data_IF_890734953371
#
_entry.id   IF_890734953371
#
_cell.length_a   1.000
_cell.length_b   1.000
_cell.length_c   1.000
_cell.angle_alpha   90.00
_cell.angle_beta   90.00
_cell.angle_gamma   90.00
#
_symmetry.space_group_name_H-M   'P 1'
#
loop_
_entity.id
_entity.type
_entity.pdbx_description
1 polymer ?
#
# COMPACT_ATOMS: atom_id res chain seq x y z
N UNK A 1 -54.36 76.16 31.37
CA UNK A 1 -53.81 75.40 32.27
C UNK A 1 -53.86 73.96 32.12
N UNK A 2 -52.58 73.58 31.67
CA UNK A 2 -51.97 72.35 31.48
C UNK A 2 -53.08 71.16 30.75
N UNK A 3 -52.57 70.26 30.00
CA UNK A 3 -53.11 68.94 29.78
C UNK A 3 -52.42 67.58 29.71
N UNK A 4 -52.61 66.79 30.18
CA UNK A 4 -51.77 65.59 29.11
C UNK A 4 -52.62 64.10 29.69
N UNK A 5 -52.78 62.96 29.00
CA UNK A 5 -53.19 61.58 29.14
C UNK A 5 -51.93 61.00 29.56
N UNK A 6 -52.02 59.17 29.49
CA UNK A 6 -53.61 58.57 29.46
C UNK A 6 -52.69 57.32 30.32
N UNK A 7 -54.04 56.37 30.39
CA UNK A 7 -54.05 54.67 31.26
C UNK A 7 -54.26 53.55 30.47
N UNK A 8 -53.28 52.67 30.41
CA UNK A 8 -52.94 51.87 29.48
C UNK A 8 -53.57 50.84 29.23
N UNK A 9 -53.69 50.25 27.85
CA UNK A 9 -54.71 49.02 27.44
C UNK A 9 -53.60 47.60 27.20
N UNK A 10 -53.82 46.87 27.85
CA UNK A 10 -53.34 45.26 27.54
C UNK A 10 -54.48 44.00 27.79
N UNK A 11 -55.11 44.05 26.87
CA UNK A 11 -55.67 42.67 26.63
C UNK A 11 -54.37 41.51 27.04
N UNK A 12 -55.09 40.20 27.22
CA UNK A 12 -54.76 38.82 27.86
C UNK A 12 -54.46 38.38 26.77
N UNK A 13 -53.10 37.36 26.58
CA UNK A 13 -53.04 36.97 25.26
C UNK A 13 -53.64 35.97 24.83
N UNK A 14 -53.75 35.31 24.05
CA UNK A 14 -54.96 34.10 23.52
C UNK A 14 -54.38 32.89 24.12
N UNK A 15 -55.07 31.71 24.39
CA UNK A 15 -54.66 30.73 24.34
C UNK A 15 -54.30 29.97 23.02
N UNK A 16 -53.31 29.44 23.87
CA UNK A 16 -52.34 28.53 22.82
C UNK A 16 -53.42 27.34 22.08
N UNK A 17 -53.54 26.98 20.86
CA UNK A 17 -54.04 26.05 20.53
C UNK A 17 -53.13 24.92 20.51
N UNK A 18 -52.93 23.63 20.90
CA UNK A 18 -52.14 22.56 20.38
C UNK A 18 -51.69 22.36 19.09
N UNK A 19 -51.09 22.64 18.40
CA UNK A 19 -50.51 22.03 16.72
C UNK A 19 -50.51 20.39 16.85
N UNK A 20 -50.76 20.27 15.72
CA UNK A 20 -50.85 18.42 15.46
C UNK A 20 -49.51 17.52 15.99
N UNK A 21 -49.39 16.80 16.32
CA UNK A 21 -48.44 16.10 16.75
C UNK A 21 -47.59 15.50 15.85
N UNK A 22 -46.71 15.60 15.93
CA UNK A 22 -45.16 15.20 14.44
C UNK A 22 -45.86 13.58 14.08
N UNK A 23 -45.82 13.60 12.63
CA UNK A 23 -46.21 12.30 12.17
C UNK A 23 -44.75 11.68 12.42
N UNK A 24 -44.94 10.61 13.24
CA UNK A 24 -43.49 9.31 13.21
C UNK A 24 -43.16 9.29 11.62
N UNK A 25 -42.17 9.15 11.02
CA UNK A 25 -42.00 8.55 9.97
C UNK A 25 -42.45 7.13 9.96
N UNK A 26 -42.58 6.58 9.38
CA UNK A 26 -43.15 5.49 8.85
C UNK A 26 -41.26 4.37 8.85
N UNK A 27 -41.53 3.40 9.69
CA UNK A 27 -40.50 2.14 9.68
C UNK A 27 -39.91 1.83 7.92
N UNK A 28 -38.85 1.66 7.73
CA UNK A 28 -38.87 1.36 6.84
C UNK A 28 -38.92 0.03 6.63
N UNK A 29 -39.45 -1.11 5.78
CA UNK A 29 -39.78 -2.13 5.41
C UNK A 29 -38.68 -3.42 5.85
N UNK A 30 -38.44 -3.89 6.68
CA UNK A 30 -37.58 -5.02 6.74
C UNK A 30 -37.27 -5.73 6.16
N UNK A 31 -35.70 -5.40 5.24
CA UNK A 31 -35.07 -5.91 4.49
C UNK A 31 -35.16 -7.13 4.39
N UNK A 32 -35.42 -8.01 3.88
CA UNK A 32 -35.46 -9.68 3.41
C UNK A 32 -34.59 -10.23 3.96
N UNK A 33 -34.25 -11.32 4.97
CA UNK A 33 -33.18 -12.00 5.70
C UNK A 33 -32.74 -12.46 4.44
N UNK A 34 -31.34 -12.44 4.21
CA UNK A 34 -30.56 -12.96 3.24
C UNK A 34 -30.67 -14.67 3.10
N UNK A 35 -30.85 -15.27 2.34
CA UNK A 35 -30.76 -16.82 2.86
C UNK A 35 -29.76 -17.02 3.40
N UNK A 36 -29.96 -18.11 4.14
CA UNK A 36 -28.74 -18.90 5.27
C UNK A 36 -28.19 -19.48 4.12
N UNK A 37 -26.57 -19.25 4.00
CA UNK A 37 -25.39 -19.84 3.04
C UNK A 37 -25.70 -21.45 3.18
N UNK A 38 -25.53 -21.87 1.88
CA UNK A 38 -25.67 -23.19 1.95
C UNK A 38 -24.61 -24.04 2.89
N UNK A 39 -24.64 -25.26 3.80
CA UNK A 39 -23.75 -25.94 4.65
C UNK A 39 -23.06 -25.96 3.55
N UNK A 40 -21.43 -26.02 4.44
CA UNK A 40 -20.22 -26.08 3.76
C UNK A 40 -20.30 -27.66 3.82
N UNK A 41 -19.76 -28.24 2.20
CA UNK A 41 -19.66 -29.66 1.93
C UNK A 41 -18.79 -30.04 3.18
N UNK A 42 -19.17 -31.39 4.46
CA UNK A 42 -18.56 -31.82 4.99
C UNK A 42 -17.44 -32.00 4.52
N UNK A 43 -16.18 -31.98 5.85
CA UNK A 43 -14.34 -32.08 5.48
C UNK A 43 -14.40 -33.70 4.98
N UNK A 44 -13.93 -34.21 4.47
CA UNK A 44 -13.83 -35.43 3.49
C UNK A 44 -13.73 -35.34 1.78
N UNK A 45 -13.88 -34.50 1.30
CA UNK A 45 -13.49 -34.51 -0.47
C UNK A 45 -12.08 -33.97 -0.45
N UNK A 46 -10.78 -33.89 0.32
CA UNK A 46 -9.87 -34.29 -0.44
C UNK A 46 -9.45 -35.01 -1.33
N UNK A 47 -9.34 -34.14 -2.36
CA UNK A 47 -8.21 -34.59 -3.80
C UNK A 47 -6.89 -35.73 -3.02
N UNK A 48 -6.97 -36.68 -3.32
CA UNK A 48 -5.59 -37.21 -2.67
C UNK A 48 -4.46 -36.80 -3.41
N UNK A 49 -3.13 -36.33 -2.48
CA UNK A 49 -2.26 -35.67 -2.92
C UNK A 49 -1.53 -36.71 -4.11
N UNK A 50 -1.71 -35.72 -5.52
CA UNK A 50 -1.13 -36.18 -6.72
C UNK A 50 0.63 -36.53 -6.28
N UNK A 51 0.67 -37.54 -5.80
CA UNK A 51 2.56 -37.61 -6.09
C UNK A 51 3.04 -37.60 -7.44
N UNK A 52 3.83 -36.69 -7.18
CA UNK A 52 4.52 -36.28 -8.51
C UNK A 52 5.70 -36.78 -8.46
N UNK A 53 6.14 -37.69 -9.13
CA UNK A 53 7.35 -38.41 -9.62
C UNK A 53 8.44 -37.04 -9.68
N UNK A 54 9.31 -37.04 -9.00
CA UNK A 54 10.16 -35.99 -9.08
C UNK A 54 11.41 -36.82 -10.35
N UNK A 55 11.07 -37.16 -11.36
CA UNK A 55 12.42 -37.08 -12.49
C UNK A 55 13.52 -35.65 -12.28
N UNK A 56 14.38 -35.96 -11.92
CA UNK A 56 15.66 -35.47 -11.34
C UNK A 56 16.03 -34.98 -13.04
N UNK A 57 15.38 -33.99 -13.85
CA UNK A 57 16.21 -33.73 -15.07
C UNK A 57 16.70 -32.79 -14.74
N UNK A 58 18.23 -32.89 -15.04
CA UNK A 58 19.11 -32.00 -15.16
C UNK A 58 19.40 -31.28 -16.16
N UNK A 59 18.14 -30.14 -16.76
CA UNK A 59 18.19 -29.12 -18.09
C UNK A 59 19.56 -28.55 -18.26
N UNK A 60 20.50 -29.05 -18.90
CA UNK A 60 21.99 -28.10 -19.16
C UNK A 60 21.98 -26.98 -19.12
N UNK A 61 20.72 -26.36 -19.54
CA UNK A 61 20.42 -25.17 -20.15
C UNK A 61 20.31 -24.11 -18.77
N UNK A 62 20.04 -24.55 -17.76
CA UNK A 62 20.00 -23.81 -16.48
C UNK A 62 21.65 -24.27 -15.93
N UNK A 63 22.08 -24.66 -16.79
CA UNK A 63 23.99 -24.03 -16.03
C UNK A 63 24.71 -23.34 -16.57
N UNK A 64 23.80 -22.35 -17.70
CA UNK A 64 24.32 -20.85 -17.15
C UNK A 64 24.00 -20.70 -15.99
N UNK A 65 25.08 -19.96 -14.82
CA UNK A 65 24.64 -19.39 -13.98
C UNK A 65 24.06 -18.10 -14.53
N UNK A 66 22.51 -18.16 -14.11
CA UNK A 66 21.73 -16.54 -13.78
C UNK A 66 22.20 -15.37 -13.22
N UNK A 67 23.54 -16.25 -12.21
CA UNK A 67 24.69 -15.33 -11.39
C UNK A 67 26.07 -15.50 -12.24
N UNK A 68 25.83 -14.80 -13.98
CA UNK A 68 26.93 -13.64 -14.28
C UNK A 68 26.66 -12.88 -13.65
N UNK A 69 27.89 -12.41 -12.54
CA UNK A 69 27.65 -11.22 -12.44
C UNK A 69 27.19 -9.73 -12.93
N UNK A 70 26.90 -8.99 -12.74
CA UNK A 70 26.55 -7.97 -13.75
C UNK A 70 27.20 -7.75 -14.21
N UNK A 71 26.50 -7.50 -15.71
CA UNK A 71 27.65 -7.07 -16.52
C UNK A 71 28.57 -5.59 -15.95
N UNK A 72 29.70 -5.61 -16.04
CA UNK A 72 30.64 -4.31 -15.58
C UNK A 72 30.01 -3.22 -16.44
N UNK A 73 29.12 -2.01 -16.29
CA UNK A 73 28.70 -1.42 -17.57
C UNK A 73 29.66 -0.52 -17.60
N UNK A 74 30.12 -0.46 -19.38
CA UNK A 74 31.13 -0.48 -19.70
C UNK A 74 31.29 0.95 -19.81
N UNK A 75 31.85 1.63 -19.15
CA UNK A 75 32.13 3.03 -19.30
C UNK A 75 31.30 3.49 -17.29
N UNK A 76 32.56 4.40 -16.55
CA UNK A 76 32.24 4.54 -15.36
C UNK A 76 30.69 4.90 -15.42
N UNK A 77 30.59 4.77 -14.43
CA UNK A 77 28.87 5.70 -13.52
C UNK A 77 28.77 7.09 -13.97
N UNK A 78 27.82 7.25 -15.05
CA UNK A 78 27.41 8.66 -15.41
C UNK A 78 28.07 9.55 -14.33
N UNK A 79 28.76 10.59 -14.73
CA UNK A 79 29.27 11.52 -13.30
C UNK A 79 28.02 12.54 -13.85
N UNK A 80 27.39 12.54 -12.50
CA UNK A 80 26.32 13.28 -13.20
C UNK A 80 26.36 14.73 -12.64
N UNK A 81 27.03 15.65 -13.34
CA UNK A 81 27.40 16.94 -13.85
C UNK A 81 26.96 18.26 -12.62
N UNK A 82 27.83 17.93 -11.30
CA UNK A 82 27.39 18.79 -10.25
C UNK A 82 28.80 18.62 -9.43
N UNK A 83 29.19 20.30 -8.90
CA UNK A 83 30.73 20.68 -8.40
C UNK A 83 30.85 19.40 -7.38
N UNK A 84 32.60 18.85 -8.01
CA UNK A 84 33.13 17.81 -7.14
C UNK A 84 33.09 18.04 -5.46
N UNK A 85 32.17 17.40 -5.06
CA UNK A 85 32.60 16.67 -3.30
C UNK A 85 30.94 17.05 -2.43
N UNK A 86 29.51 17.03 -3.70
CA UNK A 86 28.31 17.42 -3.00
C UNK A 86 27.95 15.97 -2.95
N UNK A 87 27.74 15.13 -1.72
CA UNK A 87 27.34 13.72 -2.16
C UNK A 87 25.42 13.62 -2.48
N UNK A 88 25.59 12.85 -4.11
CA UNK A 88 24.11 12.77 -4.56
C UNK A 88 23.33 11.56 -3.46
N UNK A 89 22.52 11.73 -3.02
CA UNK A 89 21.50 10.39 -2.57
C UNK A 89 20.53 9.82 -3.46
N UNK A 90 20.13 9.15 -3.32
CA UNK A 90 19.51 8.19 -4.27
C UNK A 90 18.31 7.56 -3.06
N UNK A 91 17.20 7.62 -3.47
CA UNK A 91 16.19 6.88 -2.23
C UNK A 91 15.27 6.05 -2.51
N UNK A 92 15.51 4.50 -3.02
CA UNK A 92 13.98 3.87 -3.68
C UNK A 92 13.13 3.66 -2.48
N UNK A 93 11.76 4.17 -2.71
CA UNK A 93 10.81 3.73 -1.85
C UNK A 93 9.99 2.89 -2.69
N UNK A 94 9.64 1.51 -2.27
CA UNK A 94 8.82 0.55 -2.81
C UNK A 94 7.31 0.86 -1.85
N UNK A 95 6.38 0.87 -2.52
CA UNK A 95 5.26 0.82 -2.15
C UNK A 95 4.53 -0.35 -2.28
N UNK A 96 4.17 -1.53 -1.37
CA UNK A 96 3.66 -2.83 -1.68
C UNK A 96 2.26 -2.88 -1.25
N UNK A 97 0.81 -2.67 -1.87
CA UNK A 97 -0.14 -3.10 -1.30
C UNK A 97 -1.23 -3.91 -2.63
N UNK A 98 -1.64 -5.04 -1.91
CA UNK A 98 -3.11 -5.38 -2.28
C UNK A 98 -4.34 -4.99 -1.16
N UNK A 99 -5.92 -5.06 -1.95
CA UNK A 99 -6.80 -5.26 -0.88
C UNK A 99 -6.85 -6.47 -0.50
N UNK A 100 -7.55 -6.75 0.64
CA UNK A 100 -7.73 -8.16 1.42
C UNK A 100 -8.30 -8.99 -0.11
N UNK A 101 -8.08 -9.84 -0.52
CA UNK A 101 -8.30 -11.21 -1.05
C UNK A 101 -8.32 -12.29 -1.09
N UNK A 102 -8.01 -12.81 0.21
CA UNK A 102 -8.08 -13.97 0.84
C UNK A 102 -9.21 -14.52 1.13
N UNK A 103 -9.75 -15.46 0.86
CA UNK A 103 -11.25 -16.29 0.49
C UNK A 103 -12.04 -15.41 -0.55
N UNK A 104 -12.03 -14.33 -0.79
CA UNK A 104 -13.03 -13.58 -1.90
C UNK A 104 -12.92 -13.79 -2.88
N UNK A 105 -12.65 -14.98 -3.36
CA UNK A 105 -12.66 -15.55 -4.80
C UNK A 105 -10.77 -15.51 -5.47
N UNK A 106 -10.94 -16.34 -6.42
CA UNK A 106 -9.25 -16.67 -6.94
C UNK A 106 -9.17 -15.74 -8.46
N UNK A 107 -10.22 -16.11 -9.30
CA UNK A 107 -9.55 -15.03 -10.76
C UNK A 107 -10.88 -14.22 -11.09
N UNK A 108 -11.02 -13.50 -11.98
CA UNK A 108 -9.88 -12.62 -12.60
C UNK A 108 -9.20 -11.64 -11.20
N UNK A 109 -9.88 -11.55 -10.20
CA UNK A 109 -9.37 -11.09 -9.12
C UNK A 109 -9.73 -11.65 -7.81
N UNK A 110 -8.83 -11.58 -7.05
CA UNK A 110 -8.70 -12.63 -5.92
C UNK A 110 -7.65 -12.61 -5.44
N UNK A 111 -7.55 -14.19 -5.49
CA UNK A 111 -5.92 -15.14 -4.39
C UNK A 111 -5.28 -14.77 -5.75
N UNK A 112 -5.14 -15.09 -7.18
CA UNK A 112 -4.01 -15.13 -7.97
C UNK A 112 -3.53 -13.69 -8.45
N UNK A 113 -3.83 -12.16 -7.41
CA UNK A 113 -3.21 -11.36 -7.58
C UNK A 113 -2.03 -11.64 -6.41
N UNK A 114 -2.67 -11.78 -5.02
CA UNK A 114 -1.79 -12.09 -4.22
C UNK A 114 -0.85 -13.25 -4.49
N UNK A 115 -0.93 -13.90 -5.30
CA UNK A 115 0.50 -15.19 -5.67
C UNK A 115 1.24 -14.27 -6.65
N UNK A 116 0.78 -13.27 -7.94
CA UNK A 116 1.29 -12.87 -9.13
C UNK A 116 2.16 -11.82 -8.64
N UNK A 117 1.59 -11.59 -7.04
CA UNK A 117 2.56 -10.14 -6.16
C UNK A 117 3.52 -10.81 -5.45
N UNK A 118 3.56 -12.20 -4.88
CA UNK A 118 4.61 -12.68 -4.41
C UNK A 118 5.24 -12.81 -5.43
N UNK A 119 5.16 -14.23 -6.78
CA UNK A 119 5.55 -14.98 -7.33
C UNK A 119 7.13 -13.97 -8.01
N UNK A 120 5.87 -12.92 -8.58
CA UNK A 120 6.80 -12.23 -9.68
C UNK A 120 7.61 -11.30 -9.10
N UNK A 121 7.09 -10.30 -8.24
CA UNK A 121 7.50 -9.01 -7.24
C UNK A 121 8.25 -9.40 -6.76
N UNK A 122 7.57 -10.18 -5.03
CA UNK A 122 8.41 -9.74 -3.77
C UNK A 122 9.49 -11.05 -3.52
N UNK A 123 9.37 -12.11 -4.22
CA UNK A 123 10.33 -13.29 -4.17
C UNK A 123 11.94 -12.52 -5.10
N UNK A 124 11.70 -12.36 -6.35
CA UNK A 124 12.51 -11.74 -7.38
C UNK A 124 13.35 -11.00 -6.39
N UNK A 125 12.82 -9.69 -5.74
CA UNK A 125 13.11 -8.74 -4.74
C UNK A 125 13.94 -8.88 -3.78
N UNK A 126 13.34 -9.80 -3.35
CA UNK A 126 13.81 -10.14 -2.00
C UNK A 126 14.99 -11.14 -1.88
N UNK A 127 15.03 -11.98 -3.02
CA UNK A 127 15.95 -13.00 -3.34
C UNK A 127 17.60 -12.31 -3.57
N UNK A 128 17.23 -10.88 -4.17
CA UNK A 128 17.96 -9.59 -4.97
C UNK A 128 18.81 -9.21 -3.23
N UNK A 129 17.59 -8.88 -2.79
CA UNK A 129 17.83 -8.56 -1.67
C UNK A 129 19.02 -9.05 -0.45
N UNK A 130 18.66 -9.84 -0.48
CA UNK A 130 19.12 -11.44 0.47
C UNK A 130 20.43 -11.42 0.24
N UNK A 131 21.04 -11.67 -1.14
CA UNK A 131 22.53 -12.06 -1.50
C UNK A 131 23.27 -10.95 -1.31
N UNK A 132 22.69 -9.78 -1.63
CA UNK A 132 23.01 -8.35 -1.52
C UNK A 132 23.54 -7.95 0.07
N UNK A 133 22.91 -8.24 0.78
CA UNK A 133 22.93 -8.33 2.56
C UNK A 133 24.03 -9.30 2.72
N UNK A 134 23.95 -10.63 2.62
CA UNK A 134 25.16 -11.40 2.42
C UNK A 134 26.28 -11.23 2.42
N UNK A 135 26.49 -9.88 1.25
CA UNK A 135 27.32 -9.21 0.50
C UNK A 135 27.72 -8.22 1.45
N UNK A 136 27.30 -7.93 2.82
CA UNK A 136 27.28 -6.69 3.89
C UNK A 136 26.68 -5.49 3.08
N UNK A 137 25.76 -5.72 2.29
CA UNK A 137 25.49 -4.49 1.55
C UNK A 137 24.10 -4.17 2.52
N UNK A 138 23.91 -2.91 3.00
CA UNK A 138 22.78 -2.11 3.85
C UNK A 138 22.09 -0.53 3.13
N UNK A 139 21.17 -0.65 3.46
CA UNK A 139 20.55 0.68 2.85
C UNK A 139 19.45 0.35 1.65
N UNK A 140 19.88 -0.47 1.08
CA UNK A 140 19.18 -0.88 -0.19
C UNK A 140 17.91 0.19 -0.76
N UNK A 141 17.29 -0.27 0.17
CA UNK A 141 15.50 0.55 -0.76
C UNK A 141 14.69 0.47 0.90
N UNK A 142 14.21 1.73 1.22
CA UNK A 142 13.19 1.47 2.12
C UNK A 142 11.73 0.58 1.18
N UNK A 143 11.18 -0.48 2.03
CA UNK A 143 9.98 -0.90 1.95
C UNK A 143 8.76 -0.92 2.30
N UNK A 144 8.05 -0.30 1.85
CA UNK A 144 6.75 -0.18 2.83
C UNK A 144 5.63 -1.42 2.07
N UNK A 145 5.07 -1.96 2.96
CA UNK A 145 4.38 -3.41 3.04
C UNK A 145 3.45 -2.88 3.87
N UNK A 146 1.48 -2.33 3.02
CA UNK A 146 1.00 -1.99 3.71
C UNK A 146 -0.24 -2.92 5.22
N UNK A 147 -0.54 -2.41 6.03
CA UNK A 147 -0.78 -3.24 7.33
C UNK A 147 -2.17 -4.14 6.68
N UNK A 148 -2.54 -4.02 5.99
CA UNK A 148 -3.53 -5.01 5.49
C UNK A 148 -2.60 -6.32 4.37
N UNK A 149 -1.71 -6.14 3.30
CA UNK A 149 -1.03 -6.73 2.45
C UNK A 149 -0.16 -7.72 3.56
N UNK A 150 0.13 -6.93 4.96
CA UNK A 150 1.17 -7.92 5.48
C UNK A 150 0.35 -8.68 6.44
N UNK A 151 -1.34 -8.10 6.80
CA UNK A 151 -1.62 -9.62 7.60
C UNK A 151 -2.29 -10.26 6.20
N UNK A 152 -2.26 -10.52 4.87
CA UNK A 152 -2.14 -11.82 4.13
C UNK A 152 -0.88 -12.64 3.95
N UNK A 153 0.01 -11.64 4.12
CA UNK A 153 1.39 -12.29 4.09
C UNK A 153 1.75 -13.11 5.15
N UNK A 154 1.35 -12.83 6.02
CA UNK A 154 1.57 -13.92 7.71
C UNK A 154 0.28 -14.93 7.91
N UNK A 155 -0.98 -14.74 6.98
CA UNK A 155 -2.29 -15.46 6.84
C UNK A 155 -1.52 -16.91 6.35
N UNK A 156 -1.86 -18.13 7.16
CA UNK A 156 -1.51 -19.61 6.94
C UNK A 156 -2.29 -19.89 5.48
N UNK A 157 -3.51 -18.97 4.99
CA UNK A 157 -3.73 -19.52 3.46
C UNK A 157 -2.68 -19.45 2.83
N UNK A 158 -1.54 -18.41 2.42
CA UNK A 158 -0.72 -17.84 1.94
C UNK A 158 -0.11 -18.81 1.42
N UNK A 159 0.10 -19.66 1.91
CA UNK A 159 0.76 -20.60 1.73
C UNK A 159 0.64 -21.67 0.33
N UNK A 160 -0.61 -22.06 0.59
CA UNK A 160 -1.26 -22.57 -0.25
C UNK A 160 -1.56 -21.72 -1.45
N UNK A 161 -1.91 -20.75 -1.23
CA UNK A 161 -2.35 -19.89 -2.53
C UNK A 161 -1.37 -19.62 -3.68
N UNK A 162 0.11 -19.42 -2.68
CA UNK A 162 0.80 -19.18 -3.84
C UNK A 162 1.68 -20.85 -4.26
N UNK A 163 1.57 -21.60 -3.31
CA UNK A 163 1.69 -23.30 -3.95
C UNK A 163 1.06 -23.98 -5.24
N UNK A 164 -0.13 -23.49 -5.17
CA UNK A 164 -1.49 -23.53 -5.91
C UNK A 164 -1.33 -22.81 -7.25
N UNK A 165 -0.62 -21.59 -7.09
CA UNK A 165 -0.39 -20.98 -8.41
C UNK A 165 0.67 -21.34 -9.02
N UNK A 166 2.02 -21.71 -8.18
CA UNK A 166 3.40 -21.51 -8.81
C UNK A 166 3.25 -23.75 -9.42
N UNK A 167 2.17 -24.54 -8.63
CA UNK A 167 2.06 -25.85 -9.37
C UNK A 167 1.60 -25.25 -10.94
N UNK A 168 0.59 -24.82 -10.62
CA UNK A 168 -0.09 -24.93 -12.04
C UNK A 168 0.13 -24.08 -12.96
N UNK A 169 1.19 -23.16 -12.85
CA UNK A 169 1.96 -22.37 -13.71
C UNK A 169 2.99 -23.17 -14.50
N UNK A 170 3.96 -23.77 -13.61
CA UNK A 170 4.80 -24.76 -13.91
C UNK A 170 4.40 -25.78 -14.49
N UNK A 171 3.38 -26.36 -14.65
CA UNK A 171 2.88 -27.12 -15.18
C UNK A 171 1.82 -27.03 -16.75
N UNK A 172 1.60 -25.83 -16.66
CA UNK A 172 1.44 -24.98 -17.83
C UNK A 172 2.25 -24.97 -18.82
N UNK A 173 3.34 -24.14 -18.12
CA UNK A 173 4.51 -24.41 -18.69
C UNK A 173 4.96 -25.37 -19.53
N UNK A 174 4.97 -26.59 -18.84
CA UNK A 174 5.81 -27.78 -19.42
C UNK A 174 5.06 -27.82 -19.95
N UNK A 175 3.56 -27.74 -20.29
CA UNK A 175 2.28 -28.48 -21.55
C UNK A 175 2.66 -28.03 -23.08
N UNK A 176 3.21 -26.45 -22.64
CA UNK A 176 3.10 -25.64 -23.75
C UNK A 176 4.78 -25.82 -24.25
N UNK A 177 5.65 -26.46 -23.52
CA UNK A 177 7.37 -26.67 -24.21
C UNK A 177 7.01 -26.83 -25.61
N UNK A 178 6.29 -27.79 -26.21
CA UNK A 178 6.35 -28.28 -27.28
C UNK A 178 5.92 -27.32 -28.72
N UNK A 179 4.89 -26.24 -27.80
CA UNK A 179 4.78 -25.45 -29.23
C UNK A 179 5.75 -24.23 -29.06
N UNK A 180 6.22 -24.04 -28.04
CA UNK A 180 7.14 -22.22 -27.86
C UNK A 180 8.29 -22.45 -27.12
N UNK A 181 8.86 -22.38 -27.69
CA UNK A 181 10.65 -22.34 -26.79
C UNK A 181 10.57 -21.40 -25.88
N UNK A 182 9.97 -20.59 -25.56
CA UNK A 182 9.84 -19.57 -24.19
C UNK A 182 9.20 -20.46 -23.14
N UNK A 183 8.77 -21.56 -23.56
CA UNK A 183 7.79 -22.22 -22.32
C UNK A 183 8.40 -22.90 -21.66
N UNK A 184 9.87 -23.49 -22.22
CA UNK A 184 11.34 -23.75 -21.51
C UNK A 184 11.45 -23.28 -20.38
N UNK A 185 11.60 -21.59 -20.42
CA UNK A 185 12.29 -20.67 -20.29
C UNK A 185 11.63 -20.50 -19.07
N UNK A 186 9.87 -20.21 -19.17
CA UNK A 186 9.07 -19.93 -18.00
C UNK A 186 8.88 -21.08 -16.97
N UNK A 187 8.97 -22.42 -17.28
CA UNK A 187 9.24 -23.77 -16.73
C UNK A 187 10.47 -23.03 -15.66
N UNK A 188 11.74 -22.76 -16.54
CA UNK A 188 12.94 -22.98 -15.34
C UNK A 188 12.72 -22.16 -14.31
N UNK A 189 11.73 -20.79 -14.89
CA UNK A 189 11.63 -19.63 -13.86
C UNK A 189 11.01 -19.82 -12.70
N UNK A 190 9.79 -21.11 -13.18
CA UNK A 190 8.76 -21.12 -11.88
C UNK A 190 9.65 -22.05 -10.72
N UNK A 191 10.34 -23.25 -11.49
CA UNK A 191 11.28 -23.84 -10.40
C UNK A 191 11.96 -22.99 -9.97
N UNK A 192 12.66 -21.62 -10.25
CA UNK A 192 13.27 -21.06 -9.50
C UNK A 192 12.55 -20.28 -8.71
N UNK A 193 11.65 -19.85 -8.79
CA UNK A 193 11.15 -19.12 -7.83
C UNK A 193 10.45 -19.99 -6.55
N UNK A 194 9.96 -21.26 -6.95
CA UNK A 194 9.81 -21.89 -5.98
C UNK A 194 11.06 -22.09 -4.91
N UNK A 195 12.15 -22.93 -5.79
CA UNK A 195 13.51 -22.83 -4.83
C UNK A 195 13.04 -21.39 -4.13
N UNK A 196 13.46 -20.44 -4.29
CA UNK A 196 12.97 -19.12 -3.20
C UNK A 196 12.04 -19.47 -2.41
N UNK A 197 11.12 -19.57 -2.88
CA UNK A 197 9.76 -19.76 -2.00
C UNK A 197 10.38 -20.76 -1.01
N UNK A 198 10.77 -21.70 -1.00
CA UNK A 198 11.39 -22.96 -0.36
C UNK A 198 12.33 -22.49 0.79
N UNK A 199 13.41 -21.68 0.50
CA UNK A 199 14.53 -20.98 1.02
C UNK A 199 13.73 -19.79 1.71
N UNK A 200 12.92 -19.45 1.55
CA UNK A 200 12.51 -18.55 2.41
C UNK A 200 11.13 -19.11 3.54
N UNK A 201 11.47 -20.34 3.69
CA UNK A 201 10.47 -21.35 4.74
C UNK A 201 9.31 -20.94 4.76
N UNK A 202 8.47 -20.18 3.24
CA UNK A 202 7.41 -20.11 3.38
C UNK A 202 6.65 -19.25 3.86
N UNK A 203 7.96 -17.94 4.34
CA UNK A 203 7.77 -16.96 5.85
C UNK A 203 8.32 -15.96 4.86
N UNK A 204 7.76 -14.57 4.26
CA UNK A 204 7.93 -13.47 3.93
C UNK A 204 8.42 -12.41 4.91
N UNK A 205 7.03 -12.48 5.88
CA UNK A 205 7.12 -11.38 6.77
C UNK A 205 8.18 -11.97 7.88
N UNK A 206 9.02 -13.07 8.04
CA UNK A 206 10.09 -13.67 8.95
C UNK A 206 11.51 -12.84 8.18
N UNK A 207 11.15 -13.45 6.76
CA UNK A 207 12.50 -12.97 5.44
C UNK A 207 12.27 -11.80 5.65
N UNK A 208 11.38 -10.10 5.91
CA UNK A 208 11.38 -9.09 5.61
C UNK A 208 12.06 -8.62 7.03
N UNK A 209 11.73 -9.09 8.11
CA UNK A 209 12.24 -8.64 9.24
C UNK A 209 13.43 -9.27 9.77
N UNK A 210 14.03 -10.17 9.02
CA UNK A 210 15.39 -10.76 9.33
C UNK A 210 16.26 -9.08 7.93
N UNK A 211 16.26 -8.80 6.99
CA UNK A 211 16.21 -8.00 6.12
C UNK A 211 16.31 -6.68 6.79
N UNK A 212 15.52 -6.53 7.65
CA UNK A 212 15.39 -5.21 8.23
C UNK A 212 16.37 -4.83 9.25
N UNK A 213 16.46 -5.96 10.12
CA UNK A 213 17.09 -6.25 11.28
C UNK A 213 18.92 -6.28 10.80
N UNK A 214 19.09 -6.84 9.97
CA UNK A 214 20.50 -6.46 8.96
C UNK A 214 20.30 -5.15 8.41
N UNK A 215 19.48 -4.52 9.07
CA UNK A 215 20.03 -3.30 7.62
C UNK A 215 20.08 -3.15 6.84
N UNK A 216 19.52 -4.02 5.78
CA UNK A 216 19.93 -4.40 4.63
C UNK A 216 18.38 -3.30 3.80
N UNK A 217 17.04 -3.02 4.49
CA UNK A 217 16.09 -2.76 3.98
C UNK A 217 16.01 -1.87 4.86
N UNK A 218 15.01 -0.97 4.61
CA UNK A 218 14.09 -0.02 5.79
C UNK A 218 12.26 -0.56 5.64
N UNK A 219 12.01 -1.21 6.71
CA UNK A 219 10.54 -1.42 6.29
C UNK A 219 9.79 0.08 7.01
N UNK A 220 8.46 -0.05 6.43
CA UNK A 220 7.80 1.33 6.48
C UNK A 220 6.35 0.31 6.98
N UNK A 221 5.44 1.18 7.05
CA UNK A 221 3.79 0.82 7.16
C UNK A 221 2.93 1.88 6.55
N UNK A 222 1.54 1.64 6.22
CA UNK A 222 0.75 2.31 5.86
C UNK A 222 -0.49 2.97 6.79
N UNK A 223 -1.89 3.36 6.45
CA UNK A 223 -2.99 2.99 7.42
C UNK A 223 -3.34 1.65 7.01
N UNK A 224 -3.92 1.11 8.34
CA UNK A 224 -4.72 0.16 8.16
C UNK A 224 -4.90 -0.50 6.91
N UNK A 225 -5.87 -0.28 5.90
CA UNK A 225 -6.84 -0.73 5.13
C UNK A 225 -6.34 0.02 3.87
N UNK A 226 -5.52 0.88 3.79
CA UNK A 226 -4.99 1.81 2.84
C UNK A 226 -6.09 2.81 2.22
N UNK A 227 -6.35 3.43 3.67
CA UNK A 227 -8.04 4.27 3.46
C UNK A 227 -7.11 5.46 2.93
N UNK A 228 -8.34 6.03 1.78
CA UNK A 228 -7.88 7.77 1.44
C UNK A 228 -8.04 8.69 2.74
N UNK A 229 -6.68 8.81 3.42
CA UNK A 229 -6.58 10.26 5.11
C UNK A 229 -7.26 11.19 4.42
N UNK A 230 -7.67 12.02 3.14
CA UNK A 230 -8.08 13.24 3.19
C UNK A 230 -9.59 13.31 3.33
N UNK A 231 -10.07 12.25 2.68
CA UNK A 231 -11.64 12.10 2.73
C UNK A 231 -11.99 11.18 3.60
N UNK A 232 -11.24 10.63 4.67
CA UNK A 232 -11.61 9.92 5.91
C UNK A 232 -12.98 10.94 6.69
N UNK A 233 -13.68 10.20 7.24
CA UNK A 233 -15.19 10.97 7.68
C UNK A 233 -15.00 11.48 8.72
N UNK A 234 -13.89 11.10 10.09
CA UNK A 234 -13.73 11.76 11.37
C UNK A 234 -12.07 11.68 11.39
N UNK A 235 -11.72 12.73 11.96
CA UNK A 235 -10.09 12.53 12.80
C UNK A 235 -10.25 11.05 13.02
N UNK A 236 -10.94 10.61 14.11
CA UNK A 236 -11.35 9.39 15.03
C UNK A 236 -10.93 8.28 14.07
N UNK A 237 -11.12 8.54 13.27
CA UNK A 237 -10.97 7.38 11.83
C UNK A 237 -9.33 7.57 11.44
N UNK A 238 -8.99 8.40 11.28
CA UNK A 238 -7.44 8.19 11.18
C UNK A 238 -7.07 8.20 11.88
N UNK A 239 -6.61 8.39 12.89
CA UNK A 239 -6.03 8.03 14.60
C UNK A 239 -6.35 6.64 14.48
N UNK A 240 -7.49 5.83 14.18
CA UNK A 240 -7.66 4.52 14.40
C UNK A 240 -6.63 3.93 13.23
N UNK A 241 -6.71 4.40 12.08
CA UNK A 241 -5.99 3.65 10.78
C UNK A 241 -4.22 3.96 11.06
N UNK A 242 -3.94 4.65 11.22
CA UNK A 242 -2.96 5.13 11.07
C UNK A 242 -1.97 4.02 12.60
N UNK A 243 -3.09 4.31 13.59
CA UNK A 243 -2.40 3.12 14.74
C UNK A 243 -2.57 2.14 14.29
N UNK A 244 -3.20 1.46 13.67
CA UNK A 244 -3.34 0.14 13.36
C UNK A 244 -2.04 -0.29 12.60
N UNK A 245 -2.06 0.37 12.09
CA UNK A 245 -0.84 -0.06 10.62
C UNK A 245 0.42 0.01 11.56
N UNK A 246 0.22 0.87 12.47
CA UNK A 246 1.82 1.00 13.34
C UNK A 246 1.61 -0.09 14.34
N UNK A 247 0.63 -0.45 15.19
CA UNK A 247 0.79 -1.58 16.05
C UNK A 247 1.22 -3.04 15.32
N UNK A 248 0.16 -3.24 14.05
CA UNK A 248 0.85 -4.05 13.47
C UNK A 248 1.84 -4.08 12.93
N UNK A 249 2.40 -3.42 12.42
CA UNK A 249 3.98 -3.47 11.73
C UNK A 249 5.09 -3.85 13.09
N UNK A 250 4.99 -2.98 14.22
CA UNK A 250 5.26 -3.65 15.62
C UNK A 250 5.25 -5.17 15.92
N UNK A 251 4.34 -5.43 15.90
CA UNK A 251 3.80 -7.27 16.21
C UNK A 251 4.30 -8.22 15.26
N UNK A 252 4.36 -7.78 13.62
CA UNK A 252 4.99 -8.32 12.84
C UNK A 252 7.09 -8.51 12.86
N UNK A 253 6.96 -6.99 12.79
CA UNK A 253 8.31 -6.69 12.55
C UNK A 253 9.48 -6.29 13.54
N UNK A 254 8.87 -6.17 14.86
CA UNK A 254 9.69 -6.17 16.14
C UNK A 254 9.95 -4.85 16.71
N UNK A 255 9.07 -3.80 15.76
CA UNK A 255 9.65 -2.53 16.01
C UNK A 255 9.00 -1.25 15.61
N UNK A 256 8.79 -0.20 15.98
CA UNK A 256 7.74 0.75 15.70
C UNK A 256 8.20 1.28 14.06
N UNK A 257 7.61 1.40 13.00
CA UNK A 257 7.89 1.91 11.87
C UNK A 257 8.02 3.73 12.37
N UNK A 258 9.37 4.06 11.44
CA UNK A 258 9.65 5.32 11.25
C UNK A 258 8.94 6.09 9.86
N UNK A 259 8.88 5.09 9.15
CA UNK A 259 8.18 5.61 7.85
C UNK A 259 6.52 5.28 7.72
N UNK A 260 5.62 6.16 7.23
CA UNK A 260 4.38 6.08 6.58
C UNK A 260 3.97 6.43 5.28
N UNK A 261 4.14 5.16 4.47
CA UNK A 261 3.39 5.69 3.24
C UNK A 261 1.82 6.50 3.32
N UNK A 262 1.47 7.14 2.99
CA UNK A 262 0.19 8.32 3.17
C UNK A 262 -0.90 7.41 1.82
N UNK A 263 -1.60 6.91 2.10
CA UNK A 263 -2.74 6.34 1.15
C UNK A 263 -2.98 7.17 -0.48
N UNK A 264 -2.35 7.00 -1.61
CA UNK A 264 -2.07 7.65 -2.83
C UNK A 264 -0.91 8.68 -2.89
N UNK A 265 -0.05 8.60 -1.73
CA UNK A 265 0.50 9.97 -1.71
C UNK A 265 -0.57 11.18 -0.73
N UNK A 266 -1.73 10.88 -0.67
CA UNK A 266 -2.66 11.43 -0.27
C UNK A 266 -2.33 12.35 0.17
N UNK A 267 -2.48 13.75 0.29
CA UNK A 267 -2.08 14.74 1.70
C UNK A 267 -3.12 15.87 1.72
N UNK A 268 -3.57 16.40 3.08
CA UNK A 268 -4.51 17.72 3.25
C UNK A 268 -3.78 18.40 4.03
N UNK A 269 -3.46 19.50 3.89
CA UNK A 269 -3.17 20.37 5.34
C UNK A 269 -4.08 20.82 6.22
N UNK A 270 -3.69 21.21 7.18
CA UNK A 270 -4.11 21.70 8.22
C UNK A 270 -5.43 23.11 8.02
N UNK A 271 -6.85 22.82 8.41
CA UNK A 271 -7.31 23.94 7.79
C UNK A 271 -9.30 23.28 8.13
N UNK A 272 -10.08 24.40 7.26
CA UNK A 272 -11.50 23.91 6.97
C UNK A 272 -11.23 22.79 6.03
N UNK A 273 -12.39 22.05 6.44
CA UNK A 273 -12.93 21.15 5.78
C UNK A 273 -14.29 20.76 5.56
N UNK A 274 -15.07 20.50 4.26
CA UNK A 274 -16.22 19.99 3.90
C UNK A 274 -16.47 18.80 3.11
N UNK A 275 -17.17 17.63 4.07
CA UNK A 275 -17.10 16.10 3.96
C UNK A 275 -17.91 16.28 2.37
N UNK A 276 -17.49 15.71 1.42
CA UNK A 276 -17.98 16.21 -0.36
C UNK A 276 -19.30 15.44 -0.12
N UNK A 277 -19.41 14.36 0.50
CA UNK A 277 -20.89 13.57 0.36
C UNK A 277 -21.92 14.43 1.17
N UNK A 278 -21.99 14.25 2.87
CA UNK A 278 -22.66 14.52 4.24
C UNK A 278 -22.69 16.22 4.04
N UNK A 279 -22.01 16.73 3.65
CA UNK A 279 -21.60 18.24 3.73
C UNK A 279 -21.24 18.54 5.48
N UNK A 280 -21.19 17.98 5.81
CA UNK A 280 -20.00 18.39 7.42
C UNK A 280 -19.16 18.69 7.50
N UNK A 281 -19.63 19.88 7.85
CA UNK A 281 -18.55 21.12 8.27
C UNK A 281 -17.41 20.98 9.31
N UNK A 282 -15.96 21.03 8.84
CA UNK A 282 -14.81 21.13 10.52
C UNK A 282 -14.50 22.26 10.07
N UNK A 283 -14.19 23.73 10.90
CA UNK A 283 -13.32 24.77 11.26
C UNK A 283 -11.99 24.31 10.81
N UNK A 284 -11.49 23.73 11.54
CA UNK A 284 -10.24 23.33 12.34
C UNK A 284 -9.71 22.10 11.79
N UNK A 285 -10.05 21.28 10.89
CA UNK A 285 -9.74 19.69 11.08
C UNK A 285 -7.87 19.65 10.87
N UNK A 286 -6.94 18.94 11.67
CA UNK A 286 -5.61 18.93 11.58
C UNK A 286 -5.23 18.05 10.33
N UNK A 287 -3.81 18.49 10.10
CA UNK A 287 -3.10 18.01 8.71
C UNK A 287 -2.66 16.79 8.77
N UNK A 288 -2.80 16.14 7.91
CA UNK A 288 -2.16 14.39 7.39
C UNK A 288 -0.87 14.57 8.27
N UNK A 289 0.07 15.45 8.55
CA UNK A 289 1.08 15.36 9.35
C UNK A 289 1.08 15.34 10.56
N UNK A 290 0.13 16.64 10.87
CA UNK A 290 -0.08 16.18 12.74
C UNK A 290 -0.59 14.91 13.24
N UNK A 291 -1.35 13.98 12.38
CA UNK A 291 -1.95 12.54 12.89
C UNK A 291 -0.69 11.97 12.98
N UNK A 292 0.32 11.82 11.43
CA UNK A 292 1.13 11.27 11.47
C UNK A 292 2.23 11.39 12.32
N UNK A 293 2.32 12.35 12.97
CA UNK A 293 3.15 12.74 14.32
C UNK A 293 2.59 12.31 15.53
N UNK A 294 1.24 12.67 15.82
CA UNK A 294 0.59 12.12 16.82
C UNK A 294 0.96 10.21 17.35
N UNK A 295 1.14 9.45 15.69
CA UNK A 295 1.72 8.27 15.91
C UNK A 295 2.95 7.85 15.96
N UNK A 296 4.16 8.98 15.93
CA UNK A 296 5.11 8.86 15.96
C UNK A 296 5.88 8.48 14.47
N UNK A 297 5.41 8.68 13.80
CA UNK A 297 5.97 8.30 12.42
C UNK A 297 7.36 9.77 12.14
N UNK A 298 8.14 9.58 11.32
CA UNK A 298 9.35 10.29 11.08
C UNK A 298 9.21 10.92 9.44
N UNK A 299 9.03 10.00 8.50
CA UNK A 299 8.78 10.46 7.26
C UNK A 299 7.68 9.92 6.58
N UNK A 300 7.48 10.64 5.44
CA UNK A 300 6.24 10.47 4.61
C UNK A 300 6.76 10.34 2.71
N UNK A 301 6.54 10.25 1.63
CA UNK A 301 6.21 10.51 0.44
C UNK A 301 5.03 11.22 0.68
N UNK A 302 5.43 12.19 -0.39
CA UNK A 302 4.16 13.05 -0.76
C UNK A 302 4.77 13.54 -2.64
N UNK A 303 3.60 14.24 -3.43
CA UNK A 303 4.22 14.07 -5.17
C UNK A 303 4.53 15.71 -5.25
N UNK A 304 5.25 15.68 -6.25
CA UNK A 304 5.99 16.77 -6.36
C UNK A 304 5.05 17.93 -6.53
N UNK A 305 3.80 18.02 -7.31
CA UNK A 305 2.88 19.17 -7.47
C UNK A 305 2.61 19.84 -6.51
N UNK A 306 2.69 19.06 -5.11
CA UNK A 306 2.05 19.57 -3.68
C UNK A 306 3.00 20.92 -3.23
N UNK A 307 3.96 20.65 -3.44
CA UNK A 307 5.03 22.08 -3.12
C UNK A 307 5.34 22.95 -4.08
N UNK A 308 5.32 22.29 -5.34
CA UNK A 308 6.24 23.54 -6.28
C UNK A 308 4.99 24.12 -7.47
N UNK A 309 3.42 24.03 -7.33
CA UNK A 309 2.60 24.41 -8.10
C UNK A 309 2.75 24.36 -9.36
N UNK A 310 3.21 22.63 -10.00
CA UNK A 310 3.29 22.41 -11.09
C UNK A 310 2.18 21.42 -11.04
N UNK A 311 2.25 20.83 -12.43
CA UNK A 311 1.06 19.98 -12.78
C UNK A 311 0.77 18.63 -12.29
N UNK A 312 0.26 17.74 -11.46
CA UNK A 312 0.50 16.55 -11.13
C UNK A 312 1.42 15.47 -12.22
N UNK A 313 2.44 14.85 -11.77
CA UNK A 313 3.17 14.03 -12.68
C UNK A 313 2.47 12.87 -13.59
N UNK A 314 1.00 12.52 -12.54
CA UNK A 314 -0.01 11.33 -13.55
C UNK A 314 -0.73 11.67 -12.98
N UNK A 315 -2.14 12.07 -13.77
CA UNK A 315 -3.65 11.67 -13.37
C UNK A 315 -3.92 9.73 -13.89
N UNK A 316 -4.03 9.50 -13.01
CA UNK A 316 -4.29 7.97 -12.86
C UNK A 316 -5.46 7.35 -14.29
N UNK A 317 -4.60 6.68 -15.14
CA UNK A 317 -5.39 6.41 -16.55
C UNK A 317 -5.07 7.76 -17.65
N UNK A 318 -4.67 8.19 -17.44
CA UNK A 318 -4.35 10.18 -18.65
C UNK A 318 -3.13 9.41 -18.95
N UNK A 319 -3.25 9.51 -20.71
CA UNK A 319 -2.46 9.58 -21.53
C UNK A 319 -1.57 10.53 -21.50
N UNK A 320 -0.50 11.66 -20.49
CA UNK A 320 -0.22 12.29 -20.18
C UNK A 320 0.99 12.28 -20.64
N UNK A 321 2.17 12.55 -21.82
CA UNK A 321 3.17 12.22 -22.36
C UNK A 321 4.25 12.97 -21.50
N UNK A 322 5.16 12.59 -20.60
CA UNK A 322 6.23 12.78 -20.02
C UNK A 322 6.60 14.43 -20.60
N UNK A 323 6.97 14.53 -21.33
CA UNK A 323 7.24 15.85 -22.37
C UNK A 323 6.07 16.78 -22.18
N UNK A 324 5.00 16.38 -21.38
CA UNK A 324 3.90 17.62 -21.37
C UNK A 324 3.73 17.74 -19.93
N UNK A 325 5.03 16.89 -19.42
CA UNK A 325 4.67 17.28 -17.67
C UNK A 325 5.49 18.98 -17.43
N UNK A 326 4.91 19.97 -17.06
CA UNK A 326 5.57 20.84 -16.76
C UNK A 326 6.68 21.33 -15.15
N UNK A 327 8.04 20.40 -15.40
CA UNK A 327 8.87 20.21 -14.50
C UNK A 327 8.88 21.53 -13.63
N UNK A 328 8.33 21.82 -12.10
CA UNK A 328 8.91 22.63 -11.80
C UNK A 328 10.25 23.08 -11.44
N UNK A 329 10.57 24.40 -11.54
CA UNK A 329 11.74 24.83 -11.54
C UNK A 329 12.80 24.53 -10.36
N UNK A 330 14.14 24.73 -10.49
CA UNK A 330 14.70 23.86 -9.12
C UNK A 330 15.06 22.66 -8.84
N UNK A 331 16.28 22.89 -8.00
CA UNK A 331 17.48 21.82 -7.44
C UNK A 331 15.80 20.57 -6.08
N UNK A 332 16.50 19.59 -6.52
CA UNK A 332 15.53 18.01 -5.86
C UNK A 332 16.40 17.50 -4.65
N UNK A 333 17.05 17.75 -4.16
CA UNK A 333 18.21 17.00 -3.34
C UNK A 333 17.50 16.97 -1.34
N UNK A 334 16.87 17.45 -1.40
CA UNK A 334 16.24 17.54 0.64
C UNK A 334 14.97 17.25 0.50
N UNK A 335 14.94 16.73 1.76
CA UNK A 335 13.81 16.30 2.48
C UNK A 335 13.01 17.69 2.87
N UNK A 336 11.90 17.68 2.90
CA UNK A 336 10.69 18.68 3.42
C UNK A 336 10.23 18.60 4.85
N UNK A 337 10.30 19.75 5.88
CA UNK A 337 9.85 19.60 7.12
C UNK A 337 8.40 20.33 6.87
N UNK A 338 7.40 19.66 7.37
CA UNK A 338 5.84 20.37 6.99
C UNK A 338 5.98 20.71 8.53
N UNK A 339 6.12 22.32 7.95
CA UNK A 339 5.68 23.58 9.10
C UNK A 339 6.28 23.62 9.93
N UNK A 340 7.70 23.17 10.33
CA UNK A 340 8.09 22.98 11.86
C UNK A 340 7.97 21.89 12.24
N UNK A 341 7.47 20.96 11.91
CA UNK A 341 6.77 19.88 12.27
C UNK A 341 7.92 18.56 12.22
N UNK A 342 7.66 17.55 13.71
CA UNK A 342 8.95 16.59 13.08
C UNK A 342 8.61 15.28 12.48
N UNK A 343 7.78 15.47 11.61
CA UNK A 343 7.42 14.72 9.82
C UNK A 343 7.98 15.16 8.53
N UNK A 344 9.14 14.53 7.95
CA UNK A 344 10.07 14.97 7.14
C UNK A 344 9.19 14.19 5.87
N UNK A 345 8.71 15.40 4.76
CA UNK A 345 8.20 14.80 3.53
C UNK A 345 9.23 14.24 2.37
N UNK A 346 9.75 13.29 1.64
CA UNK A 346 10.46 13.15 0.70
C UNK A 346 9.49 13.78 -0.69
N UNK A 347 9.79 14.10 -1.72
CA UNK A 347 9.25 14.33 -3.08
C UNK A 347 9.28 12.94 -4.15
N UNK A 348 8.48 12.37 -4.49
CA UNK A 348 8.60 11.96 -5.85
C UNK A 348 9.67 12.31 -7.10
N UNK A 349 10.48 12.42 -7.29
CA UNK A 349 11.41 12.64 -8.67
C UNK A 349 10.41 12.10 -9.88
N UNK A 350 10.21 13.46 -10.66
CA UNK A 350 9.52 12.83 -11.84
C UNK A 350 10.16 12.48 -13.29
N UNK A 351 12.04 12.59 -13.03
CA UNK A 351 12.88 12.25 -13.54
C UNK A 351 12.80 11.03 -13.69
N UNK A 352 13.45 10.24 -12.18
CA UNK A 352 13.28 8.87 -12.23
C UNK A 352 11.89 8.04 -12.08
N UNK A 353 10.63 8.88 -12.26
CA UNK A 353 9.57 8.41 -12.27
C UNK A 353 9.15 7.97 -13.72
N UNK A 354 9.15 8.61 -14.74
CA UNK A 354 9.73 8.91 -15.95
C UNK A 354 9.86 7.20 -16.70
#
# INVERSE_FOLDING_TARGET
MSPKTPKDGSPRPPKRVPGPAPTRPAKPPKAPIPPVPPELPAEGAGRAPIAVEREEIRIQFLQRPLLEPLPEIPGGLPHAGGGAGTPRRLAFVLHAHLPWVLGHGTWPHGEDWLAEAIVHCYLPLLDMADRLAERGRRNLFAFEVTPILAAMLADARTEAVVERYLTERTKSAWEARRKHPLAIWWHGEFERLRAIWDRFDHDLVATLARLAEAGAIELATSAGTHVYLPLAHTPKLIRLALRTGREQHRELFGDDPRGCWMPECAYRPGGPWQHPVTGAFEEGRPGNEQFLAEQGFRWTVVDAHLLRRGDPAFAYGANTRPEEIVEPSGPHPHPYWIRQRAVAAFLRDSRTAA
#
